data_IF_898455536404
#
_entry.id   IF_898455536404
#
_cell.length_a   1.000
_cell.length_b   1.000
_cell.length_c   1.000
_cell.angle_alpha   90.00
_cell.angle_beta   90.00
_cell.angle_gamma   90.00
#
_symmetry.space_group_name_H-M   'P 1'
#
loop_
_entity.id
_entity.type
_entity.pdbx_description
1 polymer ?
#
# COMPACT_ATOMS: atom_id res chain seq x y z
N UNK A 1 12.31 3.65 37.10
CA UNK A 1 12.25 4.70 35.88
C UNK A 1 13.16 4.61 34.47
N UNK A 2 12.39 4.20 33.48
CA UNK A 2 13.02 2.94 32.32
C UNK A 2 13.88 4.07 31.70
N UNK A 3 15.06 3.51 31.74
CA UNK A 3 16.39 4.06 31.49
C UNK A 3 16.35 3.39 29.73
N UNK A 4 15.89 2.30 29.65
CA UNK A 4 15.87 1.59 28.48
C UNK A 4 15.72 2.27 27.24
N UNK A 5 13.80 2.87 27.42
CA UNK A 5 13.32 3.59 26.43
C UNK A 5 13.71 4.83 26.21
N UNK A 6 14.98 5.51 26.33
CA UNK A 6 15.84 6.72 26.53
C UNK A 6 16.93 6.06 25.83
N UNK A 7 17.55 4.82 25.69
CA UNK A 7 18.89 4.47 24.87
C UNK A 7 18.71 5.05 23.10
N UNK A 8 19.85 5.51 22.78
CA UNK A 8 20.04 5.97 21.70
C UNK A 8 19.54 5.05 20.52
N UNK A 9 19.46 3.83 20.42
CA UNK A 9 18.36 2.96 19.71
C UNK A 9 17.24 3.17 19.90
N UNK A 10 16.36 3.32 20.91
CA UNK A 10 15.26 4.08 21.21
C UNK A 10 14.42 4.85 20.69
N UNK A 11 15.43 5.98 21.09
CA UNK A 11 15.31 7.23 20.21
C UNK A 11 15.46 6.99 18.61
N UNK A 12 16.44 6.78 18.11
CA UNK A 12 15.82 6.42 16.43
C UNK A 12 14.35 5.84 16.24
N UNK A 13 14.54 4.79 17.02
CA UNK A 13 13.08 3.92 16.55
C UNK A 13 11.66 5.05 17.26
N UNK A 14 11.60 5.32 18.09
CA UNK A 14 11.14 6.61 18.08
C UNK A 14 10.62 7.73 16.63
N UNK A 15 11.84 7.82 16.51
CA UNK A 15 12.23 9.42 15.33
C UNK A 15 11.39 8.29 13.83
N UNK A 16 11.80 7.18 14.01
CA UNK A 16 12.00 6.25 12.25
C UNK A 16 10.34 5.81 12.28
N UNK A 17 9.62 5.72 13.58
CA UNK A 17 8.68 5.40 13.64
C UNK A 17 7.24 6.51 13.55
N UNK A 18 7.26 7.83 14.37
CA UNK A 18 7.03 8.68 13.95
C UNK A 18 7.29 9.67 12.72
N UNK A 19 8.08 9.13 11.74
CA UNK A 19 8.50 9.50 10.22
C UNK A 19 7.35 8.94 9.76
N UNK A 20 7.47 7.59 9.93
CA UNK A 20 6.87 6.45 9.10
C UNK A 20 5.04 7.13 9.49
N UNK A 21 4.52 7.27 10.55
CA UNK A 21 3.43 7.94 10.53
C UNK A 21 3.28 9.22 9.84
N UNK A 22 3.98 10.13 10.39
CA UNK A 22 3.78 11.12 9.33
C UNK A 22 3.73 11.36 8.78
N UNK A 23 4.73 10.47 7.21
CA UNK A 23 4.69 10.35 5.94
C UNK A 23 3.13 9.83 5.57
N UNK A 24 2.98 9.01 5.95
CA UNK A 24 1.31 7.94 5.81
C UNK A 24 0.46 9.00 5.82
N UNK A 25 0.19 9.85 7.20
CA UNK A 25 -0.63 11.14 6.71
C UNK A 25 -0.66 12.11 5.84
N UNK A 26 1.03 12.23 5.59
CA UNK A 26 1.24 13.19 4.21
C UNK A 26 0.78 12.88 3.44
N UNK A 27 0.45 11.51 2.87
CA UNK A 27 0.02 10.99 1.60
C UNK A 27 -1.13 10.67 1.65
N UNK A 28 -1.62 10.54 2.79
CA UNK A 28 -3.08 10.29 2.73
C UNK A 28 -3.95 11.85 2.61
N UNK A 29 -3.32 13.01 3.06
CA UNK A 29 -3.01 14.34 3.00
C UNK A 29 -3.51 14.45 1.51
N UNK A 30 -2.21 14.28 0.92
CA UNK A 30 -1.76 14.27 -0.52
C UNK A 30 -2.83 13.59 -1.52
N UNK A 31 -3.48 12.25 -1.37
CA UNK A 31 -4.35 11.85 -2.25
C UNK A 31 -5.67 12.29 -1.92
N UNK A 32 -5.95 12.95 -0.51
CA UNK A 32 -7.50 13.60 -0.73
C UNK A 32 -7.63 14.72 -1.36
N UNK A 33 -6.74 15.88 -1.50
CA UNK A 33 -6.94 16.92 -2.27
C UNK A 33 -6.21 16.19 -3.73
N UNK A 34 -5.53 15.47 -3.55
CA UNK A 34 -5.65 14.79 -5.57
C UNK A 34 -6.83 13.94 -6.09
N UNK A 35 -7.78 13.56 -5.15
CA UNK A 35 -8.94 13.01 -5.54
C UNK A 35 -10.35 13.90 -5.74
N UNK A 36 -10.02 15.33 -5.01
CA UNK A 36 -10.70 16.54 -5.05
C UNK A 36 -10.74 17.09 -6.84
N UNK A 37 -9.37 17.04 -7.29
CA UNK A 37 -9.27 17.39 -8.37
C UNK A 37 -9.70 16.84 -9.73
N UNK A 38 -9.41 15.36 -9.20
CA UNK A 38 -9.90 14.31 -10.19
C UNK A 38 -11.39 13.71 -10.05
N UNK A 39 -12.31 14.35 -9.48
CA UNK A 39 -13.61 14.21 -10.00
C UNK A 39 -14.10 13.18 -8.81
N UNK A 40 -13.57 13.07 -7.90
CA UNK A 40 -14.11 12.75 -6.38
C UNK A 40 -15.17 10.99 -6.55
N UNK A 41 -14.28 10.25 -7.18
CA UNK A 41 -14.53 8.65 -7.38
C UNK A 41 -14.20 8.41 -5.98
N UNK A 42 -15.53 7.31 -5.36
CA UNK A 42 -15.50 7.04 -4.60
C UNK A 42 -14.58 5.79 -4.00
N UNK A 43 -13.45 5.18 -5.17
CA UNK A 43 -12.32 4.57 -5.85
C UNK A 43 -10.98 5.06 -4.83
N UNK A 44 -11.25 6.57 -5.26
CA UNK A 44 -10.18 7.60 -4.96
C UNK A 44 -10.20 7.51 -3.16
N UNK A 45 -11.22 7.97 -2.76
CA UNK A 45 -11.30 7.79 -1.68
C UNK A 45 -11.03 6.86 -0.49
N UNK A 46 -11.13 5.94 -1.05
CA UNK A 46 -10.64 4.38 -0.62
C UNK A 46 -9.26 4.37 -0.08
N UNK A 47 -8.02 4.88 -1.61
CA UNK A 47 -6.92 4.50 -1.30
C UNK A 47 -6.46 6.34 -0.73
N UNK A 48 -6.99 7.55 -0.38
CA UNK A 48 -6.84 8.07 0.61
C UNK A 48 -7.35 7.64 2.41
N UNK A 49 -8.20 6.92 2.68
CA UNK A 49 -8.80 6.53 3.79
C UNK A 49 -7.24 5.18 4.29
N UNK A 50 -7.29 4.46 3.01
CA UNK A 50 -5.96 3.18 3.48
C UNK A 50 -4.79 3.77 3.69
N UNK A 51 -4.26 5.00 3.42
CA UNK A 51 -2.93 5.55 4.29
C UNK A 51 -3.36 6.00 5.69
N UNK A 52 -4.24 6.30 6.74
CA UNK A 52 -3.94 6.27 7.45
C UNK A 52 -4.65 4.90 8.85
N UNK A 53 -4.86 4.14 8.13
CA UNK A 53 -5.39 3.05 8.30
C UNK A 53 -3.55 2.20 8.61
N UNK A 54 -2.68 2.59 7.63
CA UNK A 54 -1.21 2.21 7.28
C UNK A 54 -0.85 2.75 8.27
N UNK A 55 -0.66 4.21 8.91
CA UNK A 55 -0.48 4.67 9.88
C UNK A 55 -0.70 4.47 10.96
N UNK A 56 -1.31 3.81 11.58
CA UNK A 56 -2.27 3.22 12.86
C UNK A 56 -1.54 1.87 12.55
N UNK A 57 -1.81 1.04 12.21
CA UNK A 57 -0.60 0.03 11.35
C UNK A 57 0.62 -0.32 11.89
N UNK A 58 1.35 1.02 11.72
CA UNK A 58 2.81 1.38 11.99
C UNK A 58 3.21 1.77 13.72
N UNK A 59 2.18 1.92 14.37
CA UNK A 59 2.08 2.63 15.34
C UNK A 59 1.51 1.31 16.49
N UNK A 60 0.62 0.58 15.94
CA UNK A 60 0.95 -0.82 16.21
C UNK A 60 2.29 -1.73 16.29
N UNK A 61 2.83 -1.59 15.43
CA UNK A 61 4.51 -2.61 15.14
C UNK A 61 5.08 -2.13 16.07
N UNK A 62 5.25 -0.45 16.64
CA UNK A 62 5.76 -0.05 17.30
C UNK A 62 5.60 -0.26 18.74
N UNK A 63 4.00 -0.44 19.24
CA UNK A 63 3.86 -0.67 20.64
C UNK A 63 4.25 -2.50 20.78
N UNK A 64 4.17 -3.24 19.71
CA UNK A 64 4.24 -4.45 19.55
C UNK A 64 6.05 -4.65 20.03
N UNK A 65 6.54 -4.01 19.16
CA UNK A 65 8.20 -4.35 19.19
C UNK A 65 8.73 -3.64 20.74
N UNK A 66 7.86 -2.37 20.99
CA UNK A 66 8.27 -2.20 22.84
C UNK A 66 7.58 -3.07 23.51
N UNK A 67 6.48 -3.86 23.26
CA UNK A 67 5.92 -4.93 24.47
C UNK A 67 6.98 -6.51 24.52
N UNK A 68 7.50 -6.68 23.28
CA UNK A 68 8.95 -7.50 23.00
C UNK A 68 9.86 -7.53 23.77
N UNK A 69 10.45 -6.19 23.48
CA UNK A 69 11.39 -5.21 24.36
C UNK A 69 11.60 -5.50 25.91
N UNK A 70 10.05 -5.56 26.40
CA UNK A 70 9.88 -5.85 27.79
C UNK A 70 9.72 -7.40 28.52
N UNK A 71 9.88 -7.98 27.57
CA UNK A 71 9.73 -9.16 28.20
C UNK A 71 11.09 -10.07 28.31
N UNK A 72 10.94 -10.68 29.68
CA UNK A 72 12.28 -11.03 30.42
C UNK A 72 12.73 -12.44 28.94
N UNK A 73 14.23 -12.19 28.97
CA UNK A 73 14.81 -13.18 27.56
C UNK A 73 14.19 -14.81 28.18
N UNK A 74 13.72 -15.39 29.15
CA UNK A 74 13.24 -16.54 29.38
C UNK A 74 12.22 -17.00 28.44
N UNK A 75 11.68 -16.25 28.25
CA UNK A 75 10.26 -16.49 27.36
C UNK A 75 9.98 -16.35 25.66
N UNK A 76 11.36 -15.78 25.30
CA UNK A 76 11.93 -15.68 23.82
C UNK A 76 12.21 -16.97 23.05
N UNK A 77 12.60 -17.99 23.67
CA UNK A 77 12.97 -19.10 22.89
C UNK A 77 12.01 -20.03 22.44
N UNK A 78 10.38 -19.75 23.05
CA UNK A 78 9.37 -20.49 22.37
C UNK A 78 8.06 -20.21 21.44
N UNK A 79 8.77 -18.70 20.66
CA UNK A 79 7.95 -18.85 19.63
C UNK A 79 8.56 -17.60 18.35
N UNK A 80 9.95 -19.12 18.09
CA UNK A 80 10.34 -19.11 16.69
C UNK A 80 9.04 -19.40 15.75
N UNK A 81 8.48 -18.71 14.64
CA UNK A 81 7.77 -19.10 14.00
C UNK A 81 7.34 -20.45 13.45
N UNK A 82 6.82 -21.74 13.93
CA UNK A 82 6.16 -22.47 13.09
C UNK A 82 6.28 -22.33 11.42
N UNK A 83 6.97 -22.91 10.64
CA UNK A 83 6.87 -22.63 9.42
C UNK A 83 7.00 -24.09 8.78
N UNK A 84 5.72 -24.99 9.20
CA UNK A 84 5.95 -26.25 8.79
C UNK A 84 4.80 -26.20 7.76
N UNK A 85 5.29 -26.34 6.09
CA UNK A 85 4.80 -26.79 5.13
C UNK A 85 3.06 -26.65 5.24
N UNK A 86 2.40 -26.29 3.58
CA UNK A 86 1.69 -26.38 2.84
C UNK A 86 1.96 -27.20 1.86
N UNK A 87 1.24 -27.64 1.22
CA UNK A 87 1.64 -28.89 0.58
C UNK A 87 2.08 -28.17 -0.71
N UNK A 88 2.89 -28.62 -1.86
CA UNK A 88 3.23 -28.39 -3.32
C UNK A 88 1.69 -28.45 -4.22
N UNK A 89 1.07 -27.64 -4.36
CA UNK A 89 0.44 -27.40 -5.38
C UNK A 89 0.96 -27.40 -6.89
N UNK A 90 0.90 -28.50 -7.28
CA UNK A 90 0.88 -29.01 -8.73
C UNK A 90 0.66 -27.63 -9.97
N UNK A 91 1.64 -27.29 -10.19
CA UNK A 91 1.88 -26.31 -11.04
C UNK A 91 1.43 -26.47 -12.51
N UNK A 92 0.45 -26.82 -12.76
CA UNK A 92 -0.04 -27.21 -14.28
C UNK A 92 0.03 -26.26 -14.82
N UNK A 93 1.22 -26.10 -15.95
CA UNK A 93 1.57 -25.18 -17.00
C UNK A 93 -0.35 -24.36 -17.51
N UNK A 94 -1.08 -23.53 -16.90
CA UNK A 94 -1.81 -22.73 -17.79
C UNK A 94 -1.29 -22.21 -18.79
N UNK A 95 -0.95 -22.45 -19.66
CA UNK A 95 -0.97 -21.73 -21.10
C UNK A 95 -2.16 -21.10 -20.98
N UNK A 96 -1.74 -19.07 -20.30
CA UNK A 96 -2.75 -17.54 -20.42
C UNK A 96 -2.66 -17.46 -22.05
N UNK A 97 -3.96 -17.36 -22.36
CA UNK A 97 -4.02 -16.06 -23.69
C UNK A 97 -2.97 -15.07 -23.75
N UNK A 98 -2.39 -14.58 -24.00
CA UNK A 98 -1.50 -13.30 -23.93
C UNK A 98 -2.51 -12.29 -23.94
N UNK A 99 -3.53 -12.33 -24.33
CA UNK A 99 -4.05 -11.09 -24.53
C UNK A 99 -5.27 -10.94 -22.55
N UNK A 100 -4.50 -9.68 -22.39
CA UNK A 100 -5.73 -9.28 -21.25
C UNK A 100 -7.07 -8.89 -21.27
N UNK A 101 -7.30 -9.29 -20.32
CA UNK A 101 -8.93 -9.06 -20.26
C UNK A 101 -9.21 -7.84 -20.50
N UNK A 102 -10.52 -7.27 -21.49
CA UNK A 102 -10.86 -6.14 -22.21
C UNK A 102 -10.30 -5.38 -20.33
N UNK A 103 -9.86 -3.99 -20.69
CA UNK A 103 -9.57 -3.53 -19.11
C UNK A 103 -11.21 -2.67 -19.16
N UNK A 104 -11.05 -2.25 -17.86
CA UNK A 104 -12.91 -1.99 -17.39
C UNK A 104 -13.02 -0.30 -17.87
N UNK A 105 -14.03 -0.38 -17.67
CA UNK A 105 -14.60 1.08 -18.73
C UNK A 105 -14.43 2.43 -17.95
N UNK A 106 -13.47 3.29 -17.93
CA UNK A 106 -13.43 4.60 -17.43
C UNK A 106 -14.46 5.37 -17.52
N UNK A 107 -15.25 5.67 -16.42
CA UNK A 107 -16.10 6.71 -17.07
C UNK A 107 -15.66 8.29 -16.99
N UNK A 108 -15.62 8.86 -18.53
CA UNK A 108 -15.16 10.14 -18.78
C UNK A 108 -15.39 11.10 -18.20
N UNK A 109 -16.29 10.70 -17.06
CA UNK A 109 -16.50 12.13 -16.04
C UNK A 109 -15.84 12.11 -14.96
N UNK A 110 -15.39 11.36 -14.68
CA UNK A 110 -14.26 10.68 -13.22
C UNK A 110 -13.18 10.93 -13.83
N UNK A 111 -12.33 11.12 -15.07
CA UNK A 111 -11.06 10.68 -15.52
C UNK A 111 -11.18 12.13 -16.79
N UNK A 112 -11.01 12.96 -17.27
CA UNK A 112 -11.21 13.79 -18.28
C UNK A 112 -9.59 13.97 -19.00
N UNK A 113 -8.67 13.87 -18.06
CA UNK A 113 -7.42 13.78 -18.77
C UNK A 113 -7.43 12.26 -19.70
N UNK A 114 -7.36 10.77 -18.69
CA UNK A 114 -7.25 9.90 -19.52
C UNK A 114 -8.33 9.55 -20.23
N UNK A 115 -9.69 10.21 -20.26
CA UNK A 115 -10.39 9.85 -21.34
C UNK A 115 -9.75 10.94 -22.64
N UNK A 116 -9.07 12.04 -22.23
CA UNK A 116 -8.40 12.62 -23.74
C UNK A 116 -7.60 11.60 -24.52
N UNK A 117 -6.61 11.27 -23.81
CA UNK A 117 -5.39 10.19 -23.43
C UNK A 117 -6.05 9.38 -24.67
N UNK A 118 -7.15 8.23 -24.09
CA UNK A 118 -7.65 7.28 -24.87
C UNK A 118 -7.93 7.45 -25.99
N UNK A 119 -9.14 8.86 -26.09
CA UNK A 119 -9.06 9.02 -27.55
C UNK A 119 -8.37 9.42 -28.51
N UNK A 120 -6.62 10.35 -27.63
CA UNK A 120 -5.58 9.83 -28.42
C UNK A 120 -4.67 9.07 -29.24
N UNK A 121 -5.58 8.04 -27.93
CA UNK A 121 -4.95 6.72 -28.93
C UNK A 121 -5.87 6.12 -29.99
N UNK A 122 -6.72 6.59 -29.70
CA UNK A 122 -8.53 5.50 -30.77
C UNK A 122 -7.65 6.81 -32.05
N UNK A 123 -7.49 7.75 -32.47
CA UNK A 123 -7.09 8.05 -33.44
C UNK A 123 -5.73 8.12 -33.89
N UNK A 124 -4.91 7.72 -33.01
CA UNK A 124 -3.29 6.97 -33.43
C UNK A 124 -3.84 5.71 -34.24
N UNK A 125 -4.47 4.61 -33.38
CA UNK A 125 -4.89 3.51 -34.34
C UNK A 125 -5.76 3.67 -35.33
N UNK A 126 -6.62 4.82 -35.19
CA UNK A 126 -7.25 4.88 -37.02
C UNK A 126 -6.72 5.29 -38.08
N UNK A 127 -5.52 6.29 -37.42
CA UNK A 127 -4.39 6.71 -38.80
C UNK A 127 -3.74 5.34 -38.89
N UNK A 128 -3.34 4.27 -38.31
CA UNK A 128 -2.55 3.47 -38.97
C UNK A 128 -2.92 2.38 -39.42
N UNK A 129 -4.28 2.01 -39.05
CA UNK A 129 -5.19 1.24 -40.02
C UNK A 129 -5.60 1.83 -41.52
N UNK A 130 -5.60 3.25 -41.55
CA UNK A 130 -5.67 3.89 -42.90
C UNK A 130 -4.59 4.18 -43.55
N UNK A 131 -3.45 3.45 -43.19
CA UNK A 131 -1.98 3.62 -44.05
C UNK A 131 -1.71 2.11 -44.74
#
# INVERSE_FOLDING_TARGET
MNRSLLSPRWVLLHLVFLAAFGATLWLGWWQWESAHEAGGSFRNLGYALQWPLFGAFVLFLWYQVARMDQRPPEESSGAAVEHDEEPAADVRQRRRPLVPPPAPSVDPDEDPDLAAYNRYLAELNDRDERG
#
